data_IF_054887175818
#
_entry.id   IF_054887175818
#
_cell.length_a   1.000
_cell.length_b   1.000
_cell.length_c   1.000
_cell.angle_alpha   90.00
_cell.angle_beta   90.00
_cell.angle_gamma   90.00
#
_symmetry.space_group_name_H-M   'P 1'
#
loop_
_entity.id
_entity.type
_entity.pdbx_description
1 polymer ?
#
# COMPACT_ATOMS: atom_id res chain seq x y z
N UNK A 1 -6.07 3.23 17.54
CA UNK A 1 -7.30 3.09 18.88
C UNK A 1 -7.02 4.81 19.77
N UNK A 2 -8.75 5.12 19.44
CA UNK A 2 -9.13 6.13 20.22
C UNK A 2 -10.02 5.72 21.60
N UNK A 3 -9.35 6.69 22.71
CA UNK A 3 -10.81 6.53 24.18
C UNK A 3 -10.05 7.82 24.88
N UNK A 4 -11.26 7.72 25.43
CA UNK A 4 -11.36 8.46 26.79
C UNK A 4 -10.01 8.49 27.84
N UNK A 5 -9.39 9.21 28.19
CA UNK A 5 -8.68 8.91 29.24
C UNK A 5 -9.99 8.59 30.78
N UNK A 6 -9.13 9.46 32.09
CA UNK A 6 -9.51 9.52 33.20
C UNK A 6 -10.21 10.69 33.61
N UNK A 7 -10.18 11.59 33.01
CA UNK A 7 -10.44 12.95 32.99
C UNK A 7 -10.83 13.14 31.96
N UNK A 8 -11.64 12.54 30.90
CA UNK A 8 -12.47 12.43 30.35
C UNK A 8 -12.15 13.25 28.44
N UNK A 9 -10.56 12.82 28.54
CA UNK A 9 -9.67 13.75 27.30
C UNK A 9 -9.73 12.61 26.77
N UNK A 10 -9.67 12.93 25.30
CA UNK A 10 -9.58 12.13 23.52
C UNK A 10 -7.96 11.73 23.91
N UNK A 11 -7.78 10.36 23.89
CA UNK A 11 -6.39 9.88 23.45
C UNK A 11 -6.37 9.05 22.50
N UNK A 12 -5.08 9.60 21.24
CA UNK A 12 -5.07 8.49 20.87
C UNK A 12 -3.77 7.59 20.68
N UNK A 13 -4.14 6.03 20.51
CA UNK A 13 -2.70 5.35 20.80
C UNK A 13 -2.70 4.82 19.06
N UNK A 14 -1.80 4.08 18.76
CA UNK A 14 -1.19 3.34 17.61
C UNK A 14 -1.55 2.24 17.50
N UNK A 15 -2.49 2.29 15.82
CA UNK A 15 -2.51 1.08 16.00
C UNK A 15 -1.95 -0.07 16.26
N UNK A 16 -0.83 -0.08 15.99
CA UNK A 16 0.31 -1.42 16.54
C UNK A 16 1.66 -0.73 16.76
N UNK A 17 2.33 -1.16 17.41
CA UNK A 17 3.81 -1.54 17.59
C UNK A 17 4.68 -2.11 16.46
N UNK A 18 5.78 -1.42 15.97
CA UNK A 18 6.16 -1.75 15.10
C UNK A 18 7.83 -1.37 14.75
N UNK A 19 8.84 -2.14 13.97
CA UNK A 19 9.92 -1.51 13.81
C UNK A 19 10.45 -0.64 12.94
N UNK A 20 9.50 -0.52 11.92
CA UNK A 20 9.68 -0.16 10.35
C UNK A 20 10.23 1.41 10.77
N UNK A 21 11.32 2.02 10.36
CA UNK A 21 12.66 2.77 10.16
C UNK A 21 11.79 4.19 9.64
N UNK A 22 10.88 3.48 8.31
CA UNK A 22 9.78 4.44 7.51
C UNK A 22 8.86 4.55 7.52
N UNK A 23 7.94 4.47 8.73
CA UNK A 23 6.87 4.54 8.87
C UNK A 23 6.38 5.11 10.03
N UNK A 24 5.51 6.53 10.27
CA UNK A 24 5.12 6.87 11.56
C UNK A 24 5.02 6.09 12.55
N UNK A 25 5.51 6.18 13.68
CA UNK A 25 5.10 4.98 14.78
C UNK A 25 3.70 4.77 15.46
N UNK A 26 2.93 5.61 14.62
CA UNK A 26 0.96 4.91 14.97
C UNK A 26 0.76 4.09 14.39
N UNK A 27 1.29 3.67 12.82
CA UNK A 27 0.92 2.44 12.01
C UNK A 27 2.07 2.54 10.78
N UNK A 28 2.07 0.94 10.72
CA UNK A 28 3.24 0.77 9.11
C UNK A 28 1.94 -0.48 8.37
N UNK A 29 1.63 0.50 7.48
CA UNK A 29 0.77 0.06 6.42
C UNK A 29 1.24 -1.29 5.60
N UNK A 30 2.33 -1.73 5.59
CA UNK A 30 2.95 -2.73 4.94
C UNK A 30 2.65 -3.86 6.31
N UNK A 31 2.73 -3.72 7.24
CA UNK A 31 2.61 -4.59 8.36
C UNK A 31 1.16 -4.66 8.40
N UNK A 32 0.25 -4.16 8.12
CA UNK A 32 -1.00 -4.53 7.77
C UNK A 32 -1.58 -5.09 6.52
N UNK A 33 -1.04 -4.93 5.58
CA UNK A 33 -1.00 -5.52 4.19
C UNK A 33 -0.38 -7.22 4.34
N UNK A 34 0.63 -7.38 5.07
CA UNK A 34 1.46 -8.69 5.11
C UNK A 34 0.67 -9.37 6.25
N UNK A 35 -0.12 -8.88 7.23
CA UNK A 35 -0.70 -9.53 7.96
C UNK A 35 -1.81 -9.92 8.18
N UNK A 36 -2.89 -9.69 6.68
CA UNK A 36 -3.85 -9.52 5.84
C UNK A 36 -3.87 -10.67 4.98
N UNK A 37 -2.22 -10.78 3.83
CA UNK A 37 -2.64 -11.48 3.31
C UNK A 37 -2.27 -12.94 3.44
N UNK A 38 -1.64 -12.69 4.90
CA UNK A 38 -1.40 -14.06 5.89
C UNK A 38 -2.67 -14.68 6.20
N UNK A 39 -3.27 -13.79 7.32
CA UNK A 39 -5.03 -14.34 7.35
C UNK A 39 -5.40 -14.99 5.69
N UNK A 40 -5.85 -14.22 4.85
CA UNK A 40 -6.16 -14.81 4.12
C UNK A 40 -5.81 -16.14 3.45
N UNK A 41 -4.75 -16.27 3.17
CA UNK A 41 -3.99 -17.34 2.85
C UNK A 41 -4.48 -18.90 3.79
N UNK A 42 -4.60 -18.79 5.68
CA UNK A 42 -5.09 -19.29 5.94
C UNK A 42 -6.18 -20.09 5.83
N UNK A 43 -7.15 -18.97 5.41
CA UNK A 43 -8.30 -19.17 4.96
C UNK A 43 -8.16 -19.82 3.59
N UNK A 44 -7.53 -20.46 3.30
CA UNK A 44 -7.44 -20.70 1.36
C UNK A 44 -7.87 -20.17 0.49
N UNK A 45 -7.90 -18.74 1.02
CA UNK A 45 -7.58 -17.56 0.15
C UNK A 45 -6.91 -17.05 -0.46
N UNK A 46 -6.31 -17.56 -1.88
CA UNK A 46 -5.36 -17.29 -2.41
C UNK A 46 -5.37 -15.58 -3.78
N UNK A 47 -4.89 -14.32 -3.20
CA UNK A 47 -5.20 -13.44 -4.34
C UNK A 47 -4.00 -13.61 -5.51
N UNK A 48 -4.70 -13.72 -6.85
CA UNK A 48 -4.37 -13.52 -8.23
C UNK A 48 -3.07 -12.98 -7.84
N UNK A 49 -3.44 -11.27 -7.49
CA UNK A 49 -2.98 -10.07 -8.02
C UNK A 49 -3.24 -9.01 -6.64
N UNK A 50 -2.37 -8.25 -5.93
CA UNK A 50 -3.15 -6.90 -5.59
C UNK A 50 -2.75 -5.84 -6.04
N UNK A 51 -3.82 -5.08 -5.62
CA UNK A 51 -4.04 -4.03 -6.54
C UNK A 51 -3.99 -2.45 -5.22
N UNK A 52 -2.66 -1.84 -5.47
CA UNK A 52 -2.16 -1.03 -4.19
C UNK A 52 -2.74 0.38 -4.92
N UNK A 53 -3.77 1.60 -3.86
CA UNK A 53 -3.97 2.53 -4.54
C UNK A 53 -3.46 3.34 -3.39
N UNK A 54 -2.68 4.60 -3.77
CA UNK A 54 -2.37 5.34 -2.32
C UNK A 54 -1.40 6.85 -3.15
N UNK A 55 -1.48 7.47 -2.44
CA UNK A 55 -0.61 8.79 -3.02
C UNK A 55 1.05 9.32 -1.81
N UNK A 56 0.26 9.42 0.16
CA UNK A 56 1.55 9.48 0.84
C UNK A 56 2.56 8.99 0.86
N UNK A 57 3.62 9.56 1.44
CA UNK A 57 4.62 8.96 1.85
C UNK A 57 4.31 7.25 2.21
N UNK A 58 3.58 7.43 3.29
CA UNK A 58 3.13 6.24 4.35
C UNK A 58 2.52 4.95 2.85
N UNK A 59 2.65 5.18 2.41
CA UNK A 59 1.85 4.31 1.10
C UNK A 59 3.03 3.77 0.19
N UNK A 60 4.19 4.15 0.37
CA UNK A 60 5.63 3.49 -0.46
C UNK A 60 5.99 2.15 0.50
N UNK A 61 6.12 2.23 1.64
CA UNK A 61 5.98 1.02 2.29
C UNK A 61 5.72 0.04 2.03
N UNK A 62 4.16 0.05 2.18
CA UNK A 62 3.19 -1.68 1.71
C UNK A 62 3.41 -1.79 -0.28
N UNK A 63 3.36 -0.59 -0.92
CA UNK A 63 4.00 -0.53 -1.97
C UNK A 63 5.54 -1.51 -2.64
N UNK A 64 6.39 -1.33 -2.14
CA UNK A 64 7.36 -1.99 -1.55
C UNK A 64 7.54 -3.48 -1.40
N UNK A 65 6.21 -4.05 -0.97
CA UNK A 65 6.01 -5.47 -0.78
C UNK A 65 5.48 -6.02 -2.00
N UNK A 66 4.85 -5.68 -2.61
CA UNK A 66 4.11 -6.04 -3.97
C UNK A 66 5.03 -6.37 -5.12
N UNK A 67 4.64 -7.77 -5.40
CA UNK A 67 5.50 -8.91 -6.20
C UNK A 67 5.46 -8.02 -7.42
N UNK A 68 5.86 -9.01 -8.92
CA UNK A 68 6.05 -8.70 -10.48
C UNK A 68 4.61 -8.89 -10.63
N UNK A 69 3.87 -9.56 -10.22
CA UNK A 69 2.09 -9.94 -10.58
C UNK A 69 1.26 -8.83 -10.14
N UNK A 70 1.56 -8.21 -8.83
CA UNK A 70 0.50 -7.09 -8.42
C UNK A 70 1.02 -5.50 -8.82
N UNK A 71 -0.29 -4.55 -8.79
CA UNK A 71 0.10 -3.13 -9.28
C UNK A 71 -0.21 -2.64 -7.97
N UNK A 72 0.35 -1.23 -8.12
CA UNK A 72 0.51 -0.05 -7.60
C UNK A 72 0.16 0.89 -8.49
N UNK A 73 -0.85 1.93 -7.96
CA UNK A 73 -1.17 3.11 -8.44
C UNK A 73 -1.16 4.76 -7.49
N UNK A 74 0.17 5.27 -7.62
CA UNK A 74 0.63 6.11 -6.67
C UNK A 74 0.00 7.10 -7.34
N UNK A 75 -0.44 8.03 -6.49
CA UNK A 75 -1.19 9.59 -7.23
C UNK A 75 0.39 10.46 -8.01
N UNK A 76 -0.11 10.57 -9.04
CA UNK A 76 0.92 11.17 -9.91
C UNK A 76 1.69 12.65 -8.79
N UNK A 77 2.87 12.43 -9.25
CA UNK A 77 4.06 13.76 -8.75
C UNK A 77 3.95 13.79 -7.05
N UNK A 78 2.75 12.68 -5.91
CA UNK A 78 2.63 12.90 -5.08
C UNK A 78 3.91 12.05 -4.22
N UNK A 79 4.27 11.87 -2.85
CA UNK A 79 5.00 11.46 -2.33
C UNK A 79 5.60 9.95 -3.03
N UNK A 80 4.38 9.11 -2.63
CA UNK A 80 4.19 7.77 -2.89
C UNK A 80 4.89 7.98 -4.68
N UNK A 81 4.25 8.38 -5.65
CA UNK A 81 5.10 8.27 -6.79
C UNK A 81 6.42 8.81 -6.65
N UNK A 82 6.96 9.58 -6.14
CA UNK A 82 8.38 10.39 -6.27
C UNK A 82 9.43 9.19 -5.52
N UNK A 83 8.62 8.17 -4.44
CA UNK A 83 9.90 7.49 -3.97
C UNK A 83 9.80 6.59 -4.81
N UNK A 84 8.41 5.97 -5.60
CA UNK A 84 8.77 4.97 -6.27
C UNK A 84 10.22 5.12 -7.36
N UNK A 85 9.83 6.08 -8.22
CA UNK A 85 10.71 6.52 -9.21
C UNK A 85 12.14 6.82 -8.43
N UNK A 86 12.33 7.61 -7.48
CA UNK A 86 13.93 7.61 -6.67
C UNK A 86 14.55 5.87 -6.75
N UNK A 87 13.71 5.12 -6.25
CA UNK A 87 13.82 3.92 -6.13
C UNK A 87 14.35 2.61 -7.26
N UNK A 88 13.60 3.55 -8.16
CA UNK A 88 13.67 2.36 -9.45
C UNK A 88 15.33 3.07 -10.27
N UNK A 89 15.39 4.28 -10.11
CA UNK A 89 16.11 5.14 -10.52
C UNK A 89 17.93 4.42 -9.97
N UNK A 90 17.54 4.66 -8.39
CA UNK A 90 18.79 3.97 -7.52
C UNK A 90 19.21 2.93 -7.23
N UNK A 91 18.14 1.86 -7.43
CA UNK A 91 18.25 0.54 -7.28
C UNK A 91 17.45 -0.28 -8.68
N UNK A 92 17.35 -0.30 -9.76
CA UNK A 92 17.13 -1.24 -10.55
C UNK A 92 16.82 -2.47 -10.23
N UNK A 93 15.30 -3.09 -10.38
CA UNK A 93 14.86 -3.89 -10.45
C UNK A 93 14.51 -4.31 -8.55
N UNK A 94 14.91 -3.24 -7.66
CA UNK A 94 14.30 -3.41 -6.33
C UNK A 94 13.06 -3.75 -6.27
N UNK A 95 12.45 -2.30 -7.09
CA UNK A 95 10.66 -2.27 -6.87
C UNK A 95 10.05 -3.32 -8.16
N UNK A 96 9.37 -4.28 -7.48
CA UNK A 96 9.35 -5.25 -8.92
C UNK A 96 7.37 -5.28 -9.33
N UNK A 97 6.78 -4.64 -8.38
CA UNK A 97 4.92 -4.35 -8.82
C UNK A 97 5.11 -3.48 -10.33
N UNK A 98 4.11 -3.55 -11.11
CA UNK A 98 3.70 -2.57 -12.12
C UNK A 98 3.63 -1.23 -11.16
N UNK A 99 4.11 0.05 -11.91
CA UNK A 99 3.82 1.13 -11.92
C UNK A 99 2.99 2.12 -12.55
N UNK A 100 1.12 2.20 -12.04
CA UNK A 100 0.29 2.75 -12.80
C UNK A 100 -0.04 4.05 -12.56
N UNK A 101 1.04 5.21 -12.79
CA UNK A 101 0.37 6.47 -11.85
C UNK A 101 -0.98 6.82 -12.65
N UNK A 102 -1.95 7.65 -11.43
CA UNK A 102 -2.72 8.22 -11.83
C UNK A 102 -2.95 9.84 -11.10
N UNK A 103 -4.15 10.65 -12.16
CA UNK A 103 -4.00 11.75 -11.46
C UNK A 103 -5.91 11.64 -11.05
N UNK A 104 -6.61 11.01 -12.04
CA UNK A 104 -7.88 10.56 -11.60
C UNK A 104 -7.93 9.30 -11.29
N UNK A 105 -9.96 8.97 -10.25
CA UNK A 105 -10.06 7.66 -10.26
C UNK A 105 -10.42 7.24 -11.17
N UNK A 106 -10.74 7.57 -12.41
CA UNK A 106 -11.60 7.16 -13.55
C UNK A 106 -10.59 6.13 -14.33
N UNK A 107 -8.68 6.84 -13.93
CA UNK A 107 -7.44 5.31 -14.79
C UNK A 107 -7.65 4.30 -14.24
N UNK A 108 -7.81 4.45 -12.20
CA UNK A 108 -7.67 3.33 -11.89
C UNK A 108 -9.04 2.14 -11.97
N UNK A 109 -10.29 3.08 -12.17
CA UNK A 109 -11.44 2.64 -12.74
C UNK A 109 -10.82 1.65 -14.19
N UNK A 110 -10.90 2.69 -14.61
CA UNK A 110 -10.10 1.97 -17.03
C UNK A 110 -9.28 0.78 -16.62
N UNK A 111 -8.30 0.83 -15.57
CA UNK A 111 -7.74 -0.49 -15.21
C UNK A 111 -7.82 -1.37 -15.17
N UNK A 112 -8.77 -0.97 -13.70
CA UNK A 112 -9.61 -2.53 -13.14
C UNK A 112 -10.52 -2.98 -14.21
N UNK A 113 -11.13 -2.40 -15.06
CA UNK A 113 -12.52 -2.94 -16.14
C UNK A 113 -11.38 -3.48 -16.87
N UNK A 114 -10.02 -2.79 -17.81
CA UNK A 114 -9.60 -3.65 -18.41
C UNK A 114 -9.05 -5.51 -18.29
N UNK A 115 -8.33 -5.43 -17.03
CA UNK A 115 -8.25 -6.19 -16.29
C UNK A 115 -9.36 -7.24 -16.34
N UNK A 116 -10.23 -6.74 -15.36
CA UNK A 116 -11.26 -7.82 -15.75
C UNK A 116 -12.08 -8.46 -16.90
N UNK A 117 -12.02 -7.49 -18.14
CA UNK A 117 -12.13 -8.16 -19.80
C UNK A 117 -11.20 -8.88 -19.79
N UNK A 118 -9.84 -9.28 -19.30
CA UNK A 118 -8.71 -10.10 -19.76
C UNK A 118 -9.11 -11.04 -19.24
N UNK A 119 -9.77 -11.69 -18.18
CA UNK A 119 -10.15 -13.06 -17.88
C UNK A 119 -11.19 -13.72 -18.13
N UNK A 120 -11.48 -13.55 -19.84
CA UNK A 120 -12.03 -14.51 -20.62
C UNK A 120 -10.92 -15.59 -21.30
#
# INVERSE_FOLDING_TARGET
PAGLDGRGVLTLGPYHSHKCLRCPPNMCKRKILAEYLEERAREDVEFQRVLYVGDGANDFCPAGMLRAADVAFPRKGFPMHRLILETQERQPGVFQAAVVPWESALEVQRYLQELLRRKC
#
